data_IF_971750791266
#
_entry.id   IF_971750791266
#
_cell.length_a   1.000
_cell.length_b   1.000
_cell.length_c   1.000
_cell.angle_alpha   90.00
_cell.angle_beta   90.00
_cell.angle_gamma   90.00
#
_symmetry.space_group_name_H-M   'P 1'
#
loop_
_entity.id
_entity.type
_entity.pdbx_description
1 polymer ?
#
# COMPACT_ATOMS: atom_id res chain seq x y z
N UNK A 1 9.70 1.43 14.91
CA UNK A 1 9.53 0.32 13.38
C UNK A 1 11.13 0.95 13.48
N UNK A 2 11.91 0.40 12.71
CA UNK A 2 12.72 0.55 11.65
C UNK A 2 13.00 -0.39 10.19
N UNK A 3 13.33 0.38 9.05
CA UNK A 3 13.34 -0.23 7.11
C UNK A 3 14.38 0.32 7.11
N UNK A 4 15.12 -1.06 6.94
CA UNK A 4 16.50 -0.71 6.38
C UNK A 4 16.69 -0.76 4.61
N UNK A 5 15.51 -0.70 4.21
CA UNK A 5 15.76 -0.48 2.23
C UNK A 5 14.01 -0.36 2.01
N UNK A 6 14.25 -0.53 0.81
CA UNK A 6 12.85 0.28 -0.14
C UNK A 6 12.29 -1.44 -0.48
N UNK A 7 12.85 -2.60 -0.45
CA UNK A 7 12.75 -3.80 -0.78
C UNK A 7 12.16 -4.26 0.59
N UNK A 8 12.18 -3.83 1.84
CA UNK A 8 11.95 -4.08 3.14
C UNK A 8 10.61 -3.57 3.68
N UNK A 9 10.59 -2.18 2.82
CA UNK A 9 9.12 -1.34 3.04
C UNK A 9 7.72 -1.34 2.49
N UNK A 10 8.50 -1.86 1.25
CA UNK A 10 7.55 -2.00 0.09
C UNK A 10 6.89 -3.63 0.98
N UNK A 11 7.62 -4.60 0.99
CA UNK A 11 6.98 -5.87 1.56
C UNK A 11 6.20 -5.42 3.18
N UNK A 12 6.67 -4.41 4.08
CA UNK A 12 5.72 -4.45 5.24
C UNK A 12 4.47 -3.57 4.68
N UNK A 13 4.65 -2.84 3.31
CA UNK A 13 3.39 -1.83 3.12
C UNK A 13 2.38 -3.52 2.40
N UNK A 14 3.49 -4.06 1.42
CA UNK A 14 2.07 -5.27 1.84
C UNK A 14 1.37 -6.53 2.71
N UNK A 15 2.20 -6.77 3.46
CA UNK A 15 1.71 -7.44 4.59
C UNK A 15 0.99 -6.67 5.17
N UNK A 16 0.62 -5.92 5.36
CA UNK A 16 -0.14 -4.54 6.26
C UNK A 16 -1.46 -4.56 5.72
N UNK A 17 -1.36 -4.35 4.47
CA UNK A 17 -2.20 -4.33 3.25
C UNK A 17 -3.13 -5.50 3.51
N UNK A 18 -2.72 -6.66 3.38
CA UNK A 18 -2.64 -7.74 3.35
C UNK A 18 -3.55 -8.38 4.83
N UNK A 19 -3.38 -7.54 5.80
CA UNK A 19 -3.78 -7.24 7.27
C UNK A 19 -5.23 -6.73 7.39
N UNK A 20 -5.32 -5.91 6.61
CA UNK A 20 -6.06 -5.11 6.69
C UNK A 20 -7.40 -5.47 5.94
N UNK A 21 -7.22 -6.29 4.69
CA UNK A 21 -7.77 -6.70 4.18
C UNK A 21 -8.91 -7.76 5.05
N UNK A 22 -7.84 -8.60 5.67
CA UNK A 22 -8.34 -9.58 6.59
C UNK A 22 -8.96 -9.36 8.16
N UNK A 23 -9.44 -7.95 8.24
CA UNK A 23 -9.98 -7.53 9.34
C UNK A 23 -11.38 -6.86 9.12
N UNK A 24 -10.99 -5.71 7.97
CA UNK A 24 -11.61 -5.06 7.15
C UNK A 24 -12.15 -5.15 5.91
N UNK A 25 -12.20 -5.67 5.29
CA UNK A 25 -12.02 -5.60 4.01
C UNK A 25 -13.10 -6.56 3.32
N UNK A 26 -14.43 -6.65 2.51
CA UNK A 26 -15.23 -6.73 2.21
C UNK A 26 -15.00 -8.68 1.34
N UNK A 27 -13.70 -8.23 0.60
CA UNK A 27 -13.05 -9.24 0.36
C UNK A 27 -11.49 -9.80 0.47
N UNK A 28 -11.44 -11.09 0.84
CA UNK A 28 -10.34 -11.55 1.59
C UNK A 28 -9.43 -11.55 0.48
N UNK A 29 -7.91 -10.89 0.58
CA UNK A 29 -7.07 -10.21 -0.71
C UNK A 29 -5.62 -11.67 0.43
N UNK A 30 -5.07 -11.97 -0.18
CA UNK A 30 -3.54 -12.81 -0.27
C UNK A 30 -2.85 -11.83 -0.13
N UNK A 31 -1.30 -12.11 0.22
CA UNK A 31 0.10 -11.26 -0.37
C UNK A 31 0.71 -11.68 -1.53
N UNK A 32 0.18 -12.61 -1.75
CA UNK A 32 0.48 -12.44 -3.64
C UNK A 32 -0.72 -12.03 -4.65
N UNK A 33 -1.46 -11.49 -4.16
CA UNK A 33 -3.06 -10.71 -5.06
C UNK A 33 -2.48 -9.75 -5.02
N UNK A 34 -1.09 -9.34 -3.92
CA UNK A 34 -0.65 -7.11 -3.79
C UNK A 34 0.35 -7.09 -4.67
N UNK A 35 0.80 -5.69 -4.95
CA UNK A 35 1.59 -5.85 -5.77
C UNK A 35 2.20 -4.02 -5.64
N UNK A 36 3.15 -3.31 -6.00
CA UNK A 36 3.20 -2.46 -5.89
C UNK A 36 3.55 -1.57 -7.07
N UNK A 37 2.43 -0.62 -6.29
CA UNK A 37 2.23 0.51 -7.48
C UNK A 37 3.30 1.24 -7.98
N UNK A 38 3.66 2.04 -6.69
CA UNK A 38 4.67 3.23 -6.70
C UNK A 38 4.54 3.23 -5.80
N UNK A 39 6.18 3.66 -5.44
CA UNK A 39 7.48 4.03 -3.85
C UNK A 39 8.00 4.82 -4.44
N UNK A 40 8.48 5.82 -3.24
CA UNK A 40 10.11 6.94 -3.66
C UNK A 40 10.20 6.75 -1.91
N UNK A 41 11.18 7.43 -1.93
CA UNK A 41 11.86 7.46 -0.35
C UNK A 41 12.48 9.02 -0.66
N UNK A 42 12.30 10.39 -0.01
CA UNK A 42 12.85 11.14 0.50
C UNK A 42 13.22 11.24 1.78
N UNK A 43 15.02 11.40 2.09
CA UNK A 43 15.63 11.76 3.36
C UNK A 43 14.89 10.32 4.17
N UNK A 44 14.39 10.64 5.20
CA UNK A 44 13.64 9.88 6.34
C UNK A 44 12.78 9.23 6.15
N UNK A 45 11.81 9.60 4.82
CA UNK A 45 10.59 10.02 4.21
C UNK A 45 10.00 8.82 3.32
N UNK A 46 9.39 7.69 3.63
CA UNK A 46 9.06 6.25 2.42
C UNK A 46 8.04 6.95 2.07
N UNK A 47 6.95 6.43 1.13
CA UNK A 47 6.26 6.60 0.14
C UNK A 47 5.87 5.20 -0.73
N UNK A 48 4.85 4.64 -0.22
CA UNK A 48 4.18 3.43 -1.22
C UNK A 48 2.89 3.30 -1.55
N UNK A 49 2.66 3.32 -2.48
CA UNK A 49 0.92 2.68 -3.01
C UNK A 49 1.26 1.25 -3.27
N UNK A 50 0.06 0.21 -2.59
CA UNK A 50 -0.18 -1.14 -2.92
C UNK A 50 -1.40 -1.27 -3.75
N UNK A 51 -1.66 -2.05 -4.92
CA UNK A 51 -2.89 -2.22 -5.43
C UNK A 51 -2.96 -3.67 -5.36
N UNK A 52 -3.96 -4.28 -5.67
CA UNK A 52 -4.67 -5.78 -5.87
C UNK A 52 -5.28 -5.90 -6.96
N UNK A 53 -5.27 -7.53 -7.11
CA UNK A 53 -5.64 -7.87 -8.33
C UNK A 53 -7.32 -9.21 -8.25
N UNK A 54 -7.70 -8.44 -6.85
CA UNK A 54 -9.04 -9.13 -6.29
C UNK A 54 -10.12 -8.20 -6.74
N UNK A 55 -10.42 -6.61 -5.81
CA UNK A 55 -10.66 -6.31 -6.07
C UNK A 55 -10.54 -4.48 -6.64
N UNK A 56 -11.15 -3.59 -5.70
CA UNK A 56 -11.12 -2.48 -6.39
C UNK A 56 -10.49 -1.08 -5.38
N UNK A 57 -10.22 -1.77 -4.52
CA UNK A 57 -9.08 -0.97 -3.48
C UNK A 57 -7.72 -0.95 -3.52
N UNK A 58 -6.80 0.18 -3.43
CA UNK A 58 -5.44 0.73 -3.00
C UNK A 58 -5.55 0.84 -1.84
N UNK A 59 -4.06 0.57 -1.26
CA UNK A 59 -3.25 1.51 0.27
C UNK A 59 -2.48 2.78 -0.09
N UNK A 60 -2.08 3.79 0.41
CA UNK A 60 -1.45 4.54 0.33
C UNK A 60 -0.42 4.35 1.67
N UNK A 61 0.74 3.92 1.75
CA UNK A 61 1.98 4.15 3.35
C UNK A 61 2.36 5.02 3.49
N UNK A 62 2.84 5.45 4.36
CA UNK A 62 3.72 6.60 4.54
C UNK A 62 4.15 6.32 5.65
N UNK A 63 5.86 6.24 5.54
CA UNK A 63 6.90 6.22 6.81
C UNK A 63 7.23 7.17 7.24
N UNK A 64 7.67 7.47 7.99
CA UNK A 64 8.30 8.68 8.88
C UNK A 64 9.53 8.07 9.80
N UNK A 65 10.03 7.93 8.76
CA UNK A 65 11.68 7.32 9.45
C UNK A 65 12.15 8.44 10.98
N UNK A 66 11.88 9.67 11.57
CA UNK A 66 12.47 10.00 12.49
C UNK A 66 11.93 9.72 13.45
N UNK A 67 10.25 9.36 13.25
CA UNK A 67 9.53 9.14 14.19
C UNK A 67 9.31 7.37 14.39
N UNK A 68 9.80 6.29 13.50
CA UNK A 68 9.30 4.88 13.25
C UNK A 68 7.98 4.66 13.08
N UNK A 69 7.25 6.09 12.30
CA UNK A 69 5.79 5.73 12.38
C UNK A 69 5.37 5.33 10.91
N UNK A 70 4.47 4.59 10.46
CA UNK A 70 4.19 4.24 9.45
C UNK A 70 2.23 4.56 9.46
N UNK A 71 1.98 5.34 8.54
CA UNK A 71 0.44 4.99 8.37
C UNK A 71 0.14 4.87 7.16
N UNK A 72 -1.08 4.64 7.15
CA UNK A 72 -2.23 3.69 6.16
C UNK A 72 -3.54 4.70 6.03
N UNK A 73 -3.36 4.65 4.38
CA UNK A 73 -4.91 4.74 3.80
C UNK A 73 -5.24 3.91 3.03
N UNK A 74 -6.36 3.38 2.66
CA UNK A 74 -7.08 2.69 1.93
C UNK A 74 -7.93 3.24 1.21
N UNK A 75 -8.25 3.43 0.05
CA UNK A 75 -9.30 4.24 -0.71
C UNK A 75 -9.80 2.85 -1.73
N UNK A 76 -10.97 3.22 -1.99
CA UNK A 76 -12.05 2.83 -3.15
C UNK A 76 -11.80 3.25 -4.49
N UNK A 77 -11.60 2.56 -5.01
CA UNK A 77 -11.81 2.88 -7.17
C UNK A 77 -13.25 3.09 -7.07
N UNK A 78 -13.88 4.54 -7.06
CA UNK A 78 -15.06 4.79 -7.79
C UNK A 78 -15.79 4.43 -9.47
N UNK A 79 -14.85 4.44 -10.45
CA UNK A 79 -15.42 4.81 -11.36
C UNK A 79 -14.04 4.75 -11.89
N UNK A 80 -14.01 4.00 -13.52
CA UNK A 80 -13.21 4.10 -14.36
C UNK A 80 -13.71 4.18 -15.88
N UNK A 81 -13.32 4.99 -16.47
CA UNK A 81 -13.61 5.10 -17.93
C UNK A 81 -12.90 5.77 -18.89
N UNK A 82 -12.27 5.81 -19.93
CA UNK A 82 -11.65 6.05 -21.13
C UNK A 82 -12.29 7.30 -21.43
N UNK A 83 -11.48 7.85 -21.82
CA UNK A 83 -11.40 9.83 -22.05
C UNK A 83 -10.57 9.81 -23.06
N UNK A 84 -11.34 9.85 -24.64
CA UNK A 84 -10.49 9.97 -25.92
C UNK A 84 -10.74 11.21 -26.36
N UNK A 85 -10.02 12.11 -26.88
CA UNK A 85 -10.54 13.42 -27.59
C UNK A 85 -10.21 13.24 -29.10
#
# INVERSE_FOLDING_TARGET
MKIGSMSEFQEKCRVEYTIWNHKFGDTKIAFNDTFVVWSCKTLQNWKCIIGNKVDNTLAEYTFNGDKGELYENVYKKLSNRCITE
#
